data_IF_218038416569
#
_entry.id   IF_218038416569
#
_cell.length_a   1.000
_cell.length_b   1.000
_cell.length_c   1.000
_cell.angle_alpha   90.00
_cell.angle_beta   90.00
_cell.angle_gamma   90.00
#
_symmetry.space_group_name_H-M   'P 1'
#
loop_
_entity.id
_entity.type
_entity.pdbx_description
1 polymer ?
#
# COMPACT_ATOMS: atom_id res chain seq x y z
N UNK A 1 -5.92 -7.42 14.07
CA UNK A 1 -6.69 -8.54 14.75
C UNK A 1 -6.78 -9.09 13.11
N UNK A 2 -6.78 -10.40 13.35
CA UNK A 2 -7.57 -11.21 11.81
C UNK A 2 -8.48 -11.66 12.40
N UNK A 3 -9.56 -11.81 11.50
CA UNK A 3 -10.87 -12.63 11.71
C UNK A 3 -11.00 -13.91 11.25
N UNK A 4 -10.72 -14.13 9.71
CA UNK A 4 -10.40 -15.21 9.18
C UNK A 4 -9.67 -15.19 7.60
N UNK A 5 -8.70 -16.26 7.10
CA UNK A 5 -8.30 -15.60 6.32
C UNK A 5 -9.43 -16.44 4.67
N UNK A 6 -9.78 -15.47 3.91
CA UNK A 6 -10.45 -16.21 2.93
C UNK A 6 -9.11 -16.64 1.67
N UNK A 7 -9.21 -17.55 0.72
CA UNK A 7 -8.47 -18.27 -0.18
C UNK A 7 -9.02 -18.35 -1.41
N UNK A 8 -10.45 -17.81 -1.61
CA UNK A 8 -11.09 -17.84 -2.37
C UNK A 8 -12.55 -17.24 -2.43
N UNK A 9 -12.88 -16.30 -3.34
CA UNK A 9 -13.80 -15.70 -3.95
C UNK A 9 -15.17 -16.19 -3.76
N UNK A 10 -15.11 -17.63 -4.62
CA UNK A 10 -16.80 -18.49 -4.36
C UNK A 10 -16.97 -19.25 -3.22
N UNK A 11 -16.10 -18.69 -2.46
CA UNK A 11 -16.35 -19.40 -1.16
C UNK A 11 -17.25 -18.58 -0.30
N UNK A 12 -17.34 -17.30 -0.09
CA UNK A 12 -17.95 -16.16 0.59
C UNK A 12 -19.10 -16.67 -0.56
N UNK A 13 -19.70 -16.88 -1.71
CA UNK A 13 -21.01 -17.01 -2.31
C UNK A 13 -21.50 -18.14 -1.39
N UNK A 14 -20.96 -19.47 -1.67
CA UNK A 14 -21.02 -20.43 -1.05
C UNK A 14 -21.51 -20.57 0.09
N UNK A 15 -21.43 -19.38 1.41
CA UNK A 15 -21.42 -19.11 2.74
C UNK A 15 -22.88 -17.96 2.77
N UNK A 16 -23.93 -17.66 1.07
CA UNK A 16 -25.11 -16.98 1.62
C UNK A 16 -24.26 -15.76 1.57
N UNK A 17 -23.33 -14.71 0.56
CA UNK A 17 -23.03 -14.00 0.20
C UNK A 17 -23.81 -13.45 -1.06
N UNK A 18 -24.71 -12.52 -1.39
CA UNK A 18 -24.77 -12.81 -3.08
C UNK A 18 -23.65 -10.91 -3.51
N UNK A 19 -23.28 -10.37 -2.29
CA UNK A 19 -22.88 -9.15 -3.45
C UNK A 19 -21.18 -9.50 -2.23
N UNK A 20 -20.07 -9.54 -3.13
CA UNK A 20 -18.73 -9.57 -2.40
C UNK A 20 -17.97 -8.30 -2.67
N UNK A 21 -17.26 -7.38 -2.31
CA UNK A 21 -16.57 -6.28 -2.28
C UNK A 21 -14.89 -7.03 -1.93
N UNK A 22 -14.29 -6.89 -3.21
CA UNK A 22 -13.05 -7.57 -3.37
C UNK A 22 -11.78 -6.19 -3.16
N UNK A 23 -11.11 -5.83 -1.64
CA UNK A 23 -10.72 -4.79 -1.05
C UNK A 23 -9.16 -5.65 -0.95
N UNK A 24 -8.71 -6.70 -1.50
CA UNK A 24 -7.62 -7.68 -1.04
C UNK A 24 -6.26 -6.69 -1.45
N UNK A 25 -5.95 -5.69 -1.90
CA UNK A 25 -5.14 -5.00 -2.31
C UNK A 25 -3.84 -6.15 -2.99
N UNK A 26 -2.82 -6.51 -2.37
CA UNK A 26 -1.67 -7.35 -3.57
C UNK A 26 -2.26 -8.83 -3.35
N UNK A 27 -3.29 -8.97 -2.98
CA UNK A 27 -3.34 -10.35 -2.17
C UNK A 27 -4.90 -10.79 -3.41
N UNK A 28 -5.36 -9.54 -4.47
CA UNK A 28 -6.39 -10.11 -5.02
C UNK A 28 -5.12 -10.28 -6.16
N UNK A 29 -4.05 -11.01 -6.70
CA UNK A 29 -2.98 -11.61 -7.38
C UNK A 29 -3.55 -12.94 -7.21
N UNK A 30 -4.17 -13.21 -6.02
CA UNK A 30 -4.39 -15.07 -6.06
C UNK A 30 -5.81 -14.84 -5.86
N UNK A 31 -6.62 -14.13 -5.19
CA UNK A 31 -8.13 -14.00 -4.78
C UNK A 31 -8.74 -13.82 -5.94
N UNK A 32 -8.50 -12.79 -7.02
CA UNK A 32 -9.05 -12.83 -8.03
C UNK A 32 -8.48 -13.43 -9.28
N UNK A 33 -7.27 -13.82 -9.35
CA UNK A 33 -6.44 -14.17 -10.70
C UNK A 33 -5.92 -13.30 -11.03
N UNK A 34 -5.46 -11.86 -10.91
CA UNK A 34 -5.58 -10.99 -11.74
C UNK A 34 -4.07 -10.87 -11.60
N UNK A 35 -2.95 -11.36 -13.09
CA UNK A 35 -1.44 -11.15 -12.69
C UNK A 35 -0.91 -9.81 -13.24
N UNK A 36 -1.72 -8.69 -13.34
CA UNK A 36 -1.06 -7.04 -13.15
C UNK A 36 -1.04 -7.21 -11.71
N UNK A 37 -1.35 -7.23 -10.61
CA UNK A 37 -1.12 -7.30 -9.62
C UNK A 37 0.04 -7.74 -9.22
N UNK A 38 1.10 -6.50 -8.58
CA UNK A 38 2.33 -6.65 -8.66
C UNK A 38 2.78 -6.44 -6.98
N UNK A 39 3.93 -6.95 -6.11
CA UNK A 39 4.40 -6.35 -5.21
C UNK A 39 5.39 -5.49 -5.92
N UNK A 40 5.44 -4.06 -4.87
CA UNK A 40 5.91 -2.84 -4.95
C UNK A 40 6.45 -2.72 -3.40
N UNK A 41 7.84 -3.75 -2.95
CA UNK A 41 8.42 -3.73 -1.77
C UNK A 41 8.85 -2.20 -1.13
N UNK A 42 8.53 -1.92 0.40
CA UNK A 42 9.51 -1.07 0.89
C UNK A 42 9.14 -1.11 2.11
N UNK A 43 10.19 -0.64 2.60
CA UNK A 43 11.10 -1.27 3.99
C UNK A 43 10.91 0.40 4.72
N UNK A 44 10.26 0.29 5.93
CA UNK A 44 10.51 1.56 6.91
C UNK A 44 11.11 1.31 8.16
N UNK A 45 11.62 2.36 8.68
CA UNK A 45 12.47 1.81 10.11
C UNK A 45 11.39 3.05 10.88
N UNK A 46 10.84 2.28 11.92
CA UNK A 46 9.84 3.51 12.97
C UNK A 46 11.46 4.16 14.11
N UNK A 47 11.69 4.60 14.50
CA UNK A 47 12.56 5.55 15.50
C UNK A 47 12.29 6.36 16.46
N UNK A 48 13.05 6.50 17.21
CA UNK A 48 13.02 7.61 18.30
C UNK A 48 12.62 9.08 17.38
N UNK A 49 12.05 9.84 18.10
CA UNK A 49 12.58 11.66 17.92
C UNK A 49 13.76 12.18 18.05
N UNK A 50 13.86 12.46 16.97
CA UNK A 50 15.49 13.62 17.25
C UNK A 50 14.94 14.94 17.86
N UNK A 51 15.52 15.92 18.41
CA UNK A 51 15.57 17.44 18.79
C UNK A 51 15.64 17.84 17.62
N UNK A 52 14.48 18.98 17.02
CA UNK A 52 15.04 19.82 16.29
C UNK A 52 15.06 19.66 14.93
N UNK A 53 13.89 18.27 14.89
CA UNK A 53 13.24 18.06 13.12
C UNK A 53 12.47 18.98 13.23
N UNK A 54 11.77 19.39 12.53
CA UNK A 54 10.55 20.61 12.84
C UNK A 54 9.21 19.89 12.32
N UNK A 55 9.84 19.49 10.98
CA UNK A 55 8.82 19.06 10.65
C UNK A 55 8.72 17.90 9.60
N UNK A 56 7.66 16.98 8.74
CA UNK A 56 8.00 15.75 7.78
C UNK A 56 9.04 16.16 6.34
N UNK A 57 9.87 15.71 6.41
CA UNK A 57 10.99 15.55 4.97
C UNK A 57 10.73 14.82 3.75
N UNK A 58 10.40 14.72 2.51
CA UNK A 58 10.47 14.39 1.79
C UNK A 58 11.41 15.22 0.71
N UNK A 59 12.15 14.07 -0.31
CA UNK A 59 12.68 13.92 -1.76
C UNK A 59 12.16 13.07 -2.61
N UNK A 60 11.93 13.14 -3.54
CA UNK A 60 11.88 12.64 -4.79
C UNK A 60 12.64 12.51 -5.77
N UNK A 61 14.03 11.38 -4.99
CA UNK A 61 15.22 11.36 -5.68
C UNK A 61 15.46 10.65 -6.90
N UNK A 62 16.07 10.84 -7.90
CA UNK A 62 16.23 10.15 -8.94
C UNK A 62 16.56 8.68 -8.74
N UNK A 63 15.46 7.24 -9.79
CA UNK A 63 15.00 6.58 -9.55
C UNK A 63 14.69 6.00 -8.87
N UNK A 64 13.22 6.49 -8.47
CA UNK A 64 12.55 6.00 -7.79
C UNK A 64 12.30 5.49 -6.55
N UNK A 65 13.34 5.95 -6.03
CA UNK A 65 14.03 5.65 -4.20
C UNK A 65 13.42 7.01 -3.62
N UNK A 66 11.64 7.06 -3.30
CA UNK A 66 11.44 8.02 -2.21
C UNK A 66 12.23 8.22 -1.24
N UNK A 67 12.26 9.02 -0.83
CA UNK A 67 13.45 9.38 0.77
C UNK A 67 12.50 9.92 1.52
N UNK A 68 12.24 9.56 2.56
CA UNK A 68 11.10 10.69 3.30
C UNK A 68 11.41 10.37 4.89
N UNK A 69 10.96 11.09 5.88
CA UNK A 69 10.93 10.91 7.17
C UNK A 69 9.82 12.09 8.02
N UNK A 70 8.82 10.73 8.49
CA UNK A 70 7.83 11.48 8.67
C UNK A 70 7.58 11.41 10.31
N UNK A 71 7.34 12.81 10.66
CA UNK A 71 6.85 13.07 12.02
C UNK A 71 5.52 12.26 12.45
N UNK A 72 5.86 11.74 13.64
CA UNK A 72 4.40 11.59 14.68
C UNK A 72 4.75 11.67 16.22
N UNK A 73 3.75 11.76 16.50
CA UNK A 73 3.86 12.14 18.37
C UNK A 73 4.61 11.66 18.76
N UNK A 74 5.13 10.01 19.68
CA UNK A 74 5.50 9.27 20.08
C UNK A 74 6.84 8.87 19.08
N UNK A 75 7.09 9.14 17.66
CA UNK A 75 8.15 8.18 16.99
C UNK A 75 8.54 9.33 15.52
N UNK A 76 9.36 8.52 14.91
CA UNK A 76 9.53 9.13 13.34
C UNK A 76 9.23 7.61 12.81
N UNK A 77 8.94 7.65 11.47
CA UNK A 77 9.21 6.91 10.04
C UNK A 77 10.02 7.67 9.25
N UNK A 78 11.53 6.19 8.82
CA UNK A 78 12.25 6.61 7.86
C UNK A 78 11.88 5.37 6.98
N UNK A 79 11.59 5.99 5.43
CA UNK A 79 11.87 5.01 4.50
C UNK A 79 12.78 6.22 3.19
N UNK A 80 12.34 5.20 2.27
CA UNK A 80 11.85 4.06 1.75
C UNK A 80 12.75 3.00 1.20
N UNK A 81 13.15 1.60 0.86
CA UNK A 81 13.33 1.25 -0.11
C UNK A 81 11.57 0.91 -0.86
N UNK A 82 12.29 0.55 -2.59
CA UNK A 82 11.24 0.10 -3.91
C UNK A 82 11.92 -0.53 -4.64
N UNK A 83 11.39 -1.37 -4.54
CA UNK A 83 11.98 -2.76 -4.80
C UNK A 83 10.71 -3.89 -5.73
N UNK A 84 10.60 -3.64 -7.04
CA UNK A 84 9.62 -4.62 -8.18
C UNK A 84 9.85 -5.87 -7.80
N UNK A 85 8.65 -5.93 -7.78
CA UNK A 85 8.42 -7.96 -7.46
C UNK A 85 8.96 -8.33 -6.80
N UNK A 86 9.28 -7.86 -5.89
CA UNK A 86 9.85 -8.64 -3.98
C UNK A 86 9.21 -8.93 -3.49
N UNK A 87 8.84 -10.01 -3.35
CA UNK A 87 7.53 -10.69 -2.56
C UNK A 87 7.81 -11.34 -1.27
N UNK A 88 9.05 -11.21 -1.06
CA UNK A 88 9.56 -11.80 0.38
C UNK A 88 10.13 -10.70 1.48
N UNK A 89 9.44 -10.84 2.84
CA UNK A 89 9.33 -9.76 3.71
C UNK A 89 10.71 -9.74 4.25
N UNK A 90 11.90 -10.49 3.80
CA UNK A 90 13.30 -10.00 4.84
C UNK A 90 13.44 -8.34 4.12
N UNK A 91 14.67 -8.74 5.55
CA UNK A 91 15.37 -7.40 5.94
C UNK A 91 16.84 -7.18 5.67
N UNK A 92 17.66 -6.81 4.85
CA UNK A 92 19.40 -6.98 4.63
C UNK A 92 19.35 -5.46 5.50
N UNK A 93 20.84 -5.67 6.35
CA UNK A 93 21.31 -4.45 6.97
C UNK A 93 21.68 -3.58 6.02
N UNK A 94 22.52 -3.95 4.78
CA UNK A 94 22.83 -2.77 3.63
C UNK A 94 21.41 -1.89 3.84
N UNK A 95 20.47 -2.26 3.46
CA UNK A 95 18.88 -1.30 2.87
C UNK A 95 18.61 -0.75 4.40
N UNK A 96 18.98 -1.13 5.30
CA UNK A 96 18.12 -0.27 6.79
C UNK A 96 19.71 0.89 6.57
N UNK A 97 20.86 0.47 6.58
CA UNK A 97 21.88 1.24 6.46
C UNK A 97 21.66 2.49 5.47
N UNK A 98 21.20 2.27 4.57
CA UNK A 98 21.16 3.06 3.38
C UNK A 98 19.65 4.07 3.27
N UNK A 99 18.55 3.22 4.18
CA UNK A 99 17.00 4.48 4.79
C UNK A 99 18.16 5.47 5.50
N UNK A 100 18.73 4.78 6.59
CA UNK A 100 19.15 5.94 7.84
C UNK A 100 20.12 7.11 7.01
N UNK A 101 20.99 6.64 5.72
CA UNK A 101 22.10 7.58 5.53
C UNK A 101 21.22 8.46 4.64
N UNK A 102 20.50 8.09 3.80
CA UNK A 102 19.57 8.65 2.95
C UNK A 102 18.23 10.02 3.73
N UNK A 103 17.84 9.52 4.85
CA UNK A 103 16.92 10.27 5.66
C UNK A 103 17.77 11.02 6.65
N UNK A 104 19.19 10.60 7.61
CA UNK A 104 20.66 11.73 7.51
C UNK A 104 20.68 12.85 6.73
N UNK A 105 21.20 12.41 5.45
CA UNK A 105 21.44 13.61 4.44
C UNK A 105 20.03 14.27 4.38
N UNK A 106 18.88 14.25 4.30
CA UNK A 106 17.68 14.64 4.18
C UNK A 106 17.48 15.50 5.15
N UNK A 107 17.12 15.21 6.55
CA UNK A 107 17.72 16.07 7.75
C UNK A 107 18.86 16.89 7.94
N UNK A 108 19.90 16.98 7.30
CA UNK A 108 21.22 18.09 7.32
C UNK A 108 20.77 18.90 6.33
N UNK A 109 20.47 18.62 5.01
CA UNK A 109 19.78 19.73 4.23
C UNK A 109 19.03 21.03 4.74
N UNK A 110 17.66 19.91 5.32
CA UNK A 110 16.59 20.71 6.00
C UNK A 110 17.04 21.83 7.73
N UNK A 111 18.77 21.44 7.53
CA UNK A 111 19.20 22.29 9.00
C UNK A 111 18.93 21.45 10.25
N UNK A 112 18.03 20.50 10.47
CA UNK A 112 18.21 19.85 11.50
C UNK A 112 19.52 19.61 12.68
N UNK A 113 19.93 20.24 13.53
CA UNK A 113 20.95 20.45 14.50
C UNK A 113 21.30 18.81 14.83
N UNK A 114 20.26 18.04 15.32
CA UNK A 114 21.07 16.45 15.34
C UNK A 114 20.29 15.27 14.40
N UNK A 115 20.87 15.68 13.10
CA UNK A 115 20.44 14.98 11.81
C UNK A 115 21.25 13.70 11.89
N UNK A 116 22.55 13.68 13.02
CA UNK A 116 22.83 12.58 12.97
C UNK A 116 22.48 11.64 13.64
N UNK A 117 21.90 11.78 14.91
CA UNK A 117 21.32 10.94 15.66
C UNK A 117 19.96 10.13 15.04
N UNK A 118 19.28 10.60 13.95
CA UNK A 118 18.51 10.01 12.96
C UNK A 118 18.45 8.57 12.96
N UNK A 119 17.49 7.49 13.64
CA UNK A 119 17.76 6.36 13.02
C UNK A 119 18.46 5.73 14.21
N UNK A 120 19.36 6.17 15.14
CA UNK A 120 19.66 5.78 16.22
C UNK A 120 19.58 4.71 17.20
N UNK A 121 18.25 4.66 17.72
CA UNK A 121 17.25 4.19 17.68
C UNK A 121 16.27 3.69 17.41
N UNK A 122 16.44 2.16 16.71
CA UNK A 122 15.46 2.10 16.08
C UNK A 122 14.31 0.98 17.18
N UNK A 123 12.99 1.74 17.14
CA UNK A 123 12.12 0.41 17.57
C UNK A 123 11.55 -0.10 16.68
N UNK A 124 11.06 -0.48 15.27
CA UNK A 124 10.47 -1.50 15.00
C UNK A 124 11.01 -1.25 13.58
N UNK A 125 10.81 -2.50 12.64
CA UNK A 125 11.46 -2.60 11.29
C UNK A 125 9.74 -2.58 10.57
N UNK A 126 9.57 -2.16 9.45
CA UNK A 126 8.63 -2.95 8.82
C UNK A 126 8.64 -3.25 7.20
N UNK A 127 8.35 -4.35 6.66
CA UNK A 127 8.18 -4.43 5.48
C UNK A 127 6.47 -4.34 4.88
N UNK A 128 6.43 -3.84 3.30
CA UNK A 128 5.23 -3.26 3.17
C UNK A 128 5.20 -3.53 1.88
N UNK A 129 4.38 -4.75 1.20
CA UNK A 129 4.20 -4.60 -0.27
C UNK A 129 2.59 -3.93 -1.08
N UNK A 130 3.18 -2.77 -1.74
CA UNK A 130 2.41 -1.65 -2.01
C UNK A 130 1.86 -2.30 -3.15
N UNK A 131 0.42 -2.43 -3.54
CA UNK A 131 -0.15 -3.49 -4.67
C UNK A 131 -0.66 -2.57 -5.48
N UNK A 132 0.26 -2.81 -6.19
CA UNK A 132 0.71 -2.14 -8.04
C UNK A 132 -0.08 -2.97 -8.67
N UNK A 133 -0.87 -2.44 -10.05
CA UNK A 133 -1.30 -3.09 -10.65
C UNK A 133 -0.76 -2.49 -11.88
N UNK A 134 -0.56 -3.71 -13.23
CA UNK A 134 -0.12 -2.98 -14.48
C UNK A 134 1.65 -3.35 -14.60
N UNK A 135 1.53 -3.29 -15.80
CA UNK A 135 3.20 -3.58 -16.40
C UNK A 135 4.10 -2.33 -15.64
N UNK A 136 5.24 -2.67 -15.92
CA UNK A 136 6.39 -2.03 -15.50
C UNK A 136 6.59 -0.88 -16.00
N UNK A 137 6.91 0.44 -15.80
CA UNK A 137 6.90 1.11 -16.49
C UNK A 137 5.52 2.06 -16.88
N UNK A 138 4.57 1.37 -16.57
CA UNK A 138 3.19 1.53 -17.35
C UNK A 138 2.46 2.58 -15.87
N UNK A 139 1.39 3.61 -16.33
CA UNK A 139 0.77 3.71 -15.28
C UNK A 139 0.02 2.95 -14.19
N UNK A 140 0.08 3.20 -12.80
CA UNK A 140 -0.60 2.23 -12.02
C UNK A 140 -1.82 2.17 -12.47
N UNK A 141 -2.93 0.78 -12.40
CA UNK A 141 -3.99 0.79 -13.07
C UNK A 141 -4.89 0.43 -11.47
N UNK A 142 -5.68 1.21 -11.12
CA UNK A 142 -6.98 1.01 -10.06
C UNK A 142 -7.66 0.04 -10.54
N UNK A 143 -8.44 -1.55 -10.20
CA UNK A 143 -9.06 -1.99 -10.73
C UNK A 143 -10.66 -1.42 -9.78
N UNK A 144 -11.65 -0.91 -10.53
CA UNK A 144 -12.85 -0.27 -9.60
C UNK A 144 -13.66 -0.84 -10.45
N UNK A 145 -14.30 -1.76 -10.78
CA UNK A 145 -15.22 -2.41 -11.50
C UNK A 145 -16.28 -3.81 -10.98
N UNK A 146 -17.83 -3.99 -11.92
CA UNK A 146 -18.29 -4.88 -11.33
C UNK A 146 -17.83 -6.70 -11.61
N UNK A 147 -17.46 -7.87 -11.44
CA UNK A 147 -17.75 -9.04 -12.07
C UNK A 147 -18.77 -9.66 -11.91
N UNK A 148 -19.67 -10.49 -12.61
CA UNK A 148 -20.60 -10.80 -12.81
C UNK A 148 -20.19 -12.35 -12.59
N UNK A 149 -20.52 -13.23 -11.09
CA UNK A 149 -19.87 -14.80 -10.81
C UNK A 149 -21.12 -15.62 -11.06
N UNK A 150 -22.23 -14.84 -11.94
CA UNK A 150 -22.85 -15.99 -12.34
C UNK A 150 -24.32 -16.12 -11.02
N UNK A 151 -25.70 -16.43 -10.85
CA UNK A 151 -26.68 -16.96 -10.12
C UNK A 151 -27.07 -15.53 -9.63
N UNK A 152 -26.84 -14.58 -10.16
CA UNK A 152 -27.32 -13.39 -9.83
C UNK A 152 -26.05 -12.63 -8.66
N UNK A 153 -24.88 -13.22 -8.81
CA UNK A 153 -23.82 -13.40 -7.35
C UNK A 153 -23.21 -12.06 -8.13
N UNK A 154 -22.19 -11.29 -7.42
CA UNK A 154 -21.62 -9.99 -7.76
C UNK A 154 -20.10 -9.74 -7.58
N UNK A 155 -19.37 -9.42 -7.64
CA UNK A 155 -17.98 -9.10 -7.33
C UNK A 155 -17.70 -7.67 -7.44
N UNK A 156 -17.48 -6.80 -6.60
CA UNK A 156 -17.30 -5.52 -6.80
C UNK A 156 -15.90 -5.73 -6.94
N UNK A 157 -15.01 -5.10 -7.22
CA UNK A 157 -13.35 -5.37 -7.54
C UNK A 157 -13.07 -3.72 -6.65
N UNK A 158 -12.27 -3.36 -6.14
CA UNK A 158 -11.36 -1.92 -5.57
C UNK A 158 -9.89 -2.89 -5.22
N UNK A 159 -9.07 -2.26 -6.12
CA UNK A 159 -7.28 -2.40 -5.53
C UNK A 159 -6.31 -2.84 -6.86
N UNK A 160 -5.08 -2.30 -6.17
CA UNK A 160 -4.79 -2.03 -7.33
C UNK A 160 -3.75 -0.55 -7.12
N UNK A 161 -4.30 0.06 -5.90
CA UNK A 161 -3.98 1.29 -5.75
C UNK A 161 -2.84 2.03 -5.47
N UNK A 162 -1.55 0.88 -5.27
CA UNK A 162 -0.04 0.81 -5.83
C UNK A 162 0.44 2.17 -4.49
N UNK A 163 1.34 2.95 -4.72
CA UNK A 163 1.45 4.17 -3.72
C UNK A 163 0.49 4.88 -3.51
N UNK A 164 -0.74 5.12 -3.88
CA UNK A 164 -1.70 6.32 -3.59
C UNK A 164 -2.90 5.80 -2.66
N UNK A 165 -2.56 4.29 -2.39
CA UNK A 165 -3.98 4.18 -1.68
C UNK A 165 -4.83 4.92 -0.68
N UNK A 166 -3.67 5.25 0.00
CA UNK A 166 -4.30 6.35 1.52
C UNK A 166 -4.85 7.81 0.56
N UNK A 167 -4.42 7.92 -0.44
CA UNK A 167 -4.75 9.08 -0.79
C UNK A 167 -5.88 9.04 -1.82
N UNK A 168 -6.31 7.90 -2.58
CA UNK A 168 -7.24 7.88 -2.84
C UNK A 168 -8.12 6.96 -2.52
N UNK A 169 -8.10 6.87 -0.96
CA UNK A 169 -9.08 5.39 -0.32
C UNK A 169 -10.50 6.28 -0.10
N UNK A 170 -10.61 7.22 0.08
CA UNK A 170 -12.26 7.71 0.18
C UNK A 170 -12.88 7.88 -1.04
N UNK A 171 -12.24 8.64 -2.17
CA UNK A 171 -12.70 8.44 -3.60
C UNK A 171 -12.86 7.02 -4.26
N UNK A 172 -12.47 6.10 -4.03
CA UNK A 172 -12.56 4.82 -4.64
C UNK A 172 -13.61 3.88 -3.63
N UNK A 173 -13.49 4.34 -2.79
CA UNK A 173 -14.65 3.40 -1.54
C UNK A 173 -16.23 4.57 -1.72
N UNK A 174 -16.27 5.29 -2.14
CA UNK A 174 -17.73 6.25 -2.34
C UNK A 174 -18.24 5.48 -3.90
N UNK A 175 -17.23 5.18 -4.78
CA UNK A 175 -17.38 5.03 -6.10
C UNK A 175 -17.75 2.99 -6.11
N UNK A 176 -16.85 2.43 -5.45
CA UNK A 176 -17.07 0.92 -5.15
C UNK A 176 -18.47 0.92 -4.41
N UNK A 177 -19.08 2.30 -3.28
CA UNK A 177 -19.84 1.85 -2.45
C UNK A 177 -21.63 2.42 -3.40
N UNK A 178 -21.46 2.69 -4.85
CA UNK A 178 -21.96 3.24 -5.48
C UNK A 178 -22.65 1.85 -6.54
N UNK A 179 -21.31 1.44 -6.93
CA UNK A 179 -21.52 0.22 -7.72
C UNK A 179 -22.17 -1.09 -6.87
N UNK A 180 -21.74 -1.06 -5.64
CA UNK A 180 -23.01 -2.23 -4.53
C UNK A 180 -24.27 -1.54 -4.81
N UNK A 181 -24.50 -0.26 -4.63
CA UNK A 181 -25.82 0.00 -4.48
C UNK A 181 -26.32 0.04 -5.85
N UNK A 182 -25.96 -0.11 -6.98
CA UNK A 182 -26.49 -0.11 -7.95
C UNK A 182 -26.90 -1.49 -8.18
N UNK A 183 -26.12 -2.68 -7.77
CA UNK A 183 -26.24 -4.28 -8.30
C UNK A 183 -27.52 -4.33 -7.79
N UNK A 184 -27.27 -3.70 -5.79
CA UNK A 184 -28.54 -4.24 -5.06
C UNK A 184 -29.75 -3.80 -5.45
N UNK A 185 -29.67 -2.79 -6.39
CA UNK A 185 -31.15 -1.94 -6.56
C UNK A 185 -31.39 -2.54 -7.98
N UNK A 186 -30.79 -3.26 -8.53
CA UNK A 186 -30.90 -4.18 -10.16
C UNK A 186 -30.88 -3.11 -11.27
N UNK A 187 -29.74 -1.91 -10.50
CA UNK A 187 -29.36 -0.56 -11.82
C UNK A 187 -28.46 -1.04 -12.47
N UNK A 188 -27.52 -1.78 -11.88
CA UNK A 188 -26.11 -1.84 -12.78
C UNK A 188 -26.38 -2.72 -14.33
N UNK A 189 -25.65 -1.78 -14.97
CA UNK A 189 -25.76 -2.16 -16.44
C UNK A 189 -25.33 -3.32 -16.86
N UNK A 190 -25.72 -4.33 -17.57
CA UNK A 190 -25.40 -5.84 -17.65
C UNK A 190 -24.05 -5.28 -18.76
N UNK A 191 -23.10 -6.16 -18.78
CA UNK A 191 -21.76 -6.07 -19.74
C UNK A 191 -22.23 -6.17 -21.55
#
# INVERSE_FOLDING_TARGET
MVHERITSLAALFERGHEIVVNCAGVGARALAGDPLVRAMRGIVLHTRPVPGLARSLHDDAPGNVVTYVFIYDDHLVLGSTYEQDAWDERIDQGQLQAIIDRCRKLACVDGCPNWRDLGAEILDRRVGLRPARGQTGVTEDVRLEIEHAGAGRTIVHNYGHGRSGVSLAWGTAEEAADLVSAVARGTARPD
#
